data_IF_230821651127
#
_entry.id   IF_230821651127
#
_cell.length_a   1.000
_cell.length_b   1.000
_cell.length_c   1.000
_cell.angle_alpha   90.00
_cell.angle_beta   90.00
_cell.angle_gamma   90.00
#
_symmetry.space_group_name_H-M   'P 1'
#
loop_
_entity.id
_entity.type
_entity.pdbx_description
1 polymer ?
#
# COMPACT_ATOMS: atom_id res chain seq x y z
N UNK A 1 4.20 4.85 12.75
CA UNK A 1 4.57 3.36 12.27
C UNK A 1 5.96 3.14 12.29
N UNK A 2 6.44 1.52 12.77
CA UNK A 2 7.68 1.55 12.41
C UNK A 2 7.84 1.38 11.11
N UNK A 3 8.97 1.71 10.38
CA UNK A 3 9.44 1.20 8.96
C UNK A 3 9.57 -0.24 8.73
N UNK A 4 10.18 -1.15 9.73
CA UNK A 4 10.41 -2.70 10.08
C UNK A 4 8.84 -3.10 10.05
N UNK A 5 7.78 -2.95 10.55
CA UNK A 5 6.56 -3.71 10.49
C UNK A 5 5.62 -3.40 9.04
N UNK A 6 5.99 -2.15 8.95
CA UNK A 6 5.53 -1.85 7.07
C UNK A 6 6.06 -2.79 6.22
N UNK A 7 7.43 -2.29 6.25
CA UNK A 7 8.43 -3.81 5.16
C UNK A 7 8.08 -4.93 5.26
N UNK A 8 7.61 -5.44 6.59
CA UNK A 8 7.39 -6.83 7.07
C UNK A 8 5.89 -7.13 6.11
N UNK A 9 5.28 -6.03 6.58
CA UNK A 9 3.97 -6.02 5.62
C UNK A 9 3.65 -6.25 4.33
N UNK A 10 4.43 -5.30 3.77
CA UNK A 10 3.77 -4.59 2.43
C UNK A 10 5.42 -5.77 1.25
N UNK A 11 6.45 -6.15 2.22
CA UNK A 11 7.42 -6.59 1.43
C UNK A 11 8.67 -5.37 1.46
N UNK A 12 10.16 -6.15 1.03
CA UNK A 12 10.96 -5.34 0.57
C UNK A 12 11.58 -5.88 -0.97
N UNK A 13 11.30 -5.22 -2.26
CA UNK A 13 11.45 -5.96 -3.71
C UNK A 13 13.02 -4.54 -3.46
N UNK A 14 13.73 -4.61 -2.38
CA UNK A 14 14.84 -3.70 -3.36
C UNK A 14 14.98 -2.32 -3.02
N UNK A 15 16.12 -1.72 -3.23
CA UNK A 15 16.09 -0.02 -3.09
C UNK A 15 16.33 0.33 -4.43
N UNK A 16 15.27 1.06 -5.21
CA UNK A 16 15.52 1.51 -6.56
C UNK A 16 16.32 2.67 -6.83
N UNK A 17 16.91 3.44 -5.59
CA UNK A 17 17.68 4.82 -5.47
C UNK A 17 17.24 5.22 -4.54
N UNK A 18 17.97 6.72 -5.29
CA UNK A 18 18.32 8.18 -3.77
C UNK A 18 18.01 9.64 -5.01
N UNK A 19 17.39 10.11 -4.45
CA UNK A 19 16.96 11.52 -4.97
C UNK A 19 16.76 12.91 -3.84
N UNK A 20 16.83 13.78 -4.20
CA UNK A 20 16.20 14.89 -3.90
C UNK A 20 14.58 15.35 -4.43
N UNK A 21 13.90 15.50 -3.74
CA UNK A 21 12.61 16.15 -3.81
C UNK A 21 11.79 16.81 -2.65
N UNK A 22 10.98 17.43 -2.91
CA UNK A 22 9.71 17.80 -1.18
C UNK A 22 9.11 17.21 -1.20
N UNK A 23 8.85 16.47 0.10
CA UNK A 23 7.95 15.70 0.70
C UNK A 23 6.91 16.43 1.24
N UNK A 24 5.54 15.59 1.19
CA UNK A 24 4.34 16.78 1.63
C UNK A 24 4.43 15.93 2.88
N UNK A 25 4.40 16.63 4.17
CA UNK A 25 4.37 16.50 5.55
C UNK A 25 3.10 15.26 6.50
N UNK A 26 2.24 15.44 5.29
CA UNK A 26 0.86 14.95 5.55
C UNK A 26 1.22 13.50 5.69
N UNK A 27 2.02 12.97 4.58
CA UNK A 27 2.72 11.23 3.96
C UNK A 27 3.73 11.39 4.95
N UNK A 28 4.15 11.85 6.01
CA UNK A 28 5.68 11.37 6.72
C UNK A 28 4.68 10.63 8.06
N UNK A 29 4.57 9.17 7.96
CA UNK A 29 4.01 8.32 9.18
C UNK A 29 4.59 7.73 9.91
N UNK A 30 5.82 8.50 10.08
CA UNK A 30 6.82 7.22 11.07
C UNK A 30 7.91 7.86 10.67
N UNK A 31 9.20 6.84 11.29
CA UNK A 31 10.85 6.76 11.96
C UNK A 31 11.24 5.65 11.80
N UNK A 32 12.31 5.02 10.68
CA UNK A 32 13.15 4.17 11.01
C UNK A 32 13.87 3.63 12.09
N UNK A 33 14.17 4.42 13.35
CA UNK A 33 14.65 4.11 14.15
C UNK A 33 14.40 4.79 15.82
N UNK A 34 13.34 5.91 15.50
CA UNK A 34 13.06 6.64 16.56
C UNK A 34 11.81 6.65 16.89
N UNK A 35 11.03 5.65 16.24
CA UNK A 35 9.47 5.68 16.50
C UNK A 35 8.64 5.95 17.92
N UNK A 36 9.66 5.35 18.85
CA UNK A 36 9.27 5.78 20.23
C UNK A 36 9.36 7.02 20.88
N UNK A 37 10.00 8.02 20.13
CA UNK A 37 10.02 9.35 20.42
C UNK A 37 9.24 10.43 20.22
N UNK A 38 8.48 10.03 19.12
CA UNK A 38 7.19 10.62 18.62
C UNK A 38 6.06 9.60 18.66
N UNK A 39 4.70 10.48 18.47
CA UNK A 39 3.46 10.34 18.50
C UNK A 39 2.85 9.79 16.86
N UNK A 40 1.85 9.59 17.04
CA UNK A 40 1.28 9.16 15.64
C UNK A 40 1.00 10.43 14.83
N UNK A 41 1.15 11.55 15.33
CA UNK A 41 0.90 12.95 14.38
C UNK A 41 2.77 13.42 14.50
N UNK A 42 3.58 12.85 14.37
CA UNK A 42 4.87 12.75 14.44
C UNK A 42 5.61 14.29 15.37
N UNK A 43 4.75 14.29 16.58
CA UNK A 43 5.03 15.37 17.26
C UNK A 43 5.96 14.20 18.10
N UNK A 44 7.06 15.48 19.07
CA UNK A 44 7.63 14.95 19.88
C UNK A 44 6.78 14.46 21.09
N UNK A 45 7.08 13.32 21.55
CA UNK A 45 7.06 13.02 23.19
C UNK A 45 7.32 13.65 24.01
N UNK A 46 8.12 13.78 23.89
CA UNK A 46 9.20 14.95 24.93
C UNK A 46 9.74 16.22 24.39
N UNK A 47 9.39 17.49 25.02
CA UNK A 47 10.37 18.43 24.41
C UNK A 47 11.85 18.08 24.81
N UNK A 48 12.61 18.37 23.96
CA UNK A 48 14.25 18.30 24.21
C UNK A 48 14.45 20.45 23.62
N UNK A 49 15.45 20.69 24.62
CA UNK A 49 16.72 21.81 24.53
C UNK A 49 16.54 21.36 22.42
N UNK A 50 17.23 20.94 22.21
CA UNK A 50 17.34 20.68 20.69
C UNK A 50 16.48 21.03 19.85
N UNK A 51 15.05 20.35 20.24
CA UNK A 51 14.03 20.61 19.09
C UNK A 51 13.49 22.06 19.30
N UNK A 52 13.52 23.20 20.28
CA UNK A 52 13.50 23.71 21.11
C UNK A 52 14.40 24.70 19.94
N UNK A 53 15.44 24.43 20.31
CA UNK A 53 16.57 25.29 19.03
C UNK A 53 16.13 25.44 17.55
N UNK A 54 15.71 23.83 17.00
CA UNK A 54 15.36 23.80 15.67
C UNK A 54 14.35 24.91 15.62
N UNK A 55 13.35 24.59 16.37
CA UNK A 55 11.74 25.18 16.58
C UNK A 55 11.75 26.86 16.66
N UNK A 56 13.04 27.52 17.17
CA UNK A 56 13.19 29.04 17.21
C UNK A 56 13.67 29.62 16.06
N UNK A 57 14.63 28.53 15.00
CA UNK A 57 15.53 28.59 14.19
C UNK A 57 14.46 29.08 13.23
N UNK A 58 13.29 27.84 13.24
CA UNK A 58 12.16 28.17 11.80
C UNK A 58 11.44 28.72 11.80
N UNK A 59 11.21 29.63 13.25
CA UNK A 59 10.68 30.87 13.36
C UNK A 59 11.81 32.06 13.36
N UNK A 60 12.51 32.02 13.34
CA UNK A 60 13.30 33.51 13.23
C UNK A 60 13.74 32.79 10.90
N UNK A 61 13.25 32.09 10.43
CA UNK A 61 13.05 32.41 9.28
C UNK A 61 14.12 31.53 8.46
N UNK A 62 14.84 30.37 9.06
CA UNK A 62 15.82 29.67 9.06
C UNK A 62 15.84 28.64 7.68
N UNK A 63 15.75 28.42 6.85
CA UNK A 63 15.69 27.46 5.94
C UNK A 63 16.36 26.15 6.16
N UNK A 64 15.56 25.08 6.68
CA UNK A 64 16.11 23.63 7.16
C UNK A 64 17.03 23.17 6.21
N UNK A 65 18.53 22.54 6.19
CA UNK A 65 19.22 21.60 5.67
C UNK A 65 17.89 20.57 5.60
N UNK A 66 18.21 19.86 4.54
CA UNK A 66 17.30 18.87 3.29
C UNK A 66 17.47 17.53 4.65
N UNK A 67 16.32 16.98 5.18
CA UNK A 67 15.82 15.93 5.81
C UNK A 67 16.05 14.39 5.11
N UNK A 68 16.24 13.07 5.52
CA UNK A 68 16.83 12.18 4.89
C UNK A 68 15.64 11.04 4.94
N UNK A 69 14.70 11.00 4.61
CA UNK A 69 13.54 10.19 4.44
C UNK A 69 13.91 8.82 3.65
N UNK A 70 13.43 7.61 4.01
CA UNK A 70 13.07 6.23 2.84
C UNK A 70 10.72 6.74 2.70
N UNK A 71 11.10 6.16 1.26
CA UNK A 71 9.57 6.35 0.56
C UNK A 71 9.34 4.57 0.14
N UNK A 72 8.11 4.31 0.57
CA UNK A 72 7.33 3.34 0.51
C UNK A 72 5.83 3.44 -0.01
N UNK A 73 6.07 3.14 -1.01
CA UNK A 73 5.08 3.23 -2.09
C UNK A 73 4.59 4.78 -1.59
N UNK A 74 3.94 5.57 -1.09
CA UNK A 74 2.87 6.96 -0.49
C UNK A 74 3.95 7.06 0.66
N UNK A 75 4.47 6.41 1.33
CA UNK A 75 4.54 6.56 2.69
C UNK A 75 6.12 6.94 3.17
N UNK A 76 5.67 8.00 3.74
CA UNK A 76 7.52 8.70 3.88
C UNK A 76 7.88 8.43 5.24
N UNK A 77 9.61 7.60 5.70
CA UNK A 77 9.79 7.46 6.76
C UNK A 77 10.81 8.22 7.28
N UNK A 78 11.31 8.92 7.85
CA UNK A 78 12.20 10.01 8.79
C UNK A 78 13.23 9.16 9.23
N UNK A 79 14.30 9.21 8.38
CA UNK A 79 15.87 8.18 8.90
C UNK A 79 16.67 9.56 9.25
N UNK A 80 16.65 10.44 8.91
CA UNK A 80 17.95 12.05 9.40
C UNK A 80 16.81 13.28 9.60
N UNK A 81 17.13 13.87 10.84
CA UNK A 81 16.38 15.41 10.72
C UNK A 81 14.96 14.94 11.25
N UNK A 82 14.83 13.82 12.31
CA UNK A 82 13.04 14.22 13.37
C UNK A 82 12.50 15.38 13.64
N UNK A 83 13.64 16.04 14.27
CA UNK A 83 13.59 17.22 14.83
C UNK A 83 12.47 18.15 13.88
N UNK A 84 13.57 18.36 13.00
CA UNK A 84 13.21 19.58 11.19
C UNK A 84 12.21 19.22 11.41
N UNK A 85 11.49 17.85 10.74
CA UNK A 85 10.47 17.16 10.44
C UNK A 85 9.30 17.63 11.41
N UNK A 86 9.46 17.45 12.42
CA UNK A 86 8.40 17.50 13.49
C UNK A 86 7.99 19.19 13.82
N UNK A 87 9.15 19.71 13.56
CA UNK A 87 9.45 21.55 13.73
C UNK A 87 8.42 22.17 12.68
N UNK A 88 8.44 21.67 11.47
CA UNK A 88 8.04 21.99 10.84
C UNK A 88 6.59 21.34 10.19
N UNK A 89 6.44 20.21 10.78
CA UNK A 89 5.01 20.35 10.83
C UNK A 89 3.98 20.86 12.30
N UNK A 90 5.14 21.24 13.10
CA UNK A 90 4.16 22.05 13.94
C UNK A 90 4.38 23.50 13.77
N UNK A 91 4.87 23.68 12.81
CA UNK A 91 4.56 25.12 12.06
C UNK A 91 3.59 25.28 11.14
N UNK A 92 3.22 24.28 10.90
CA UNK A 92 1.71 24.13 9.71
C UNK A 92 2.55 24.22 8.02
N UNK A 93 3.89 23.34 8.11
CA UNK A 93 4.26 23.69 6.62
C UNK A 93 3.59 22.54 5.83
N UNK A 94 3.51 22.78 4.65
CA UNK A 94 3.03 21.73 3.90
C UNK A 94 4.03 20.72 3.13
N UNK A 95 5.17 21.29 2.68
CA UNK A 95 6.33 20.67 2.46
C UNK A 95 7.44 20.83 3.02
N UNK A 96 8.40 19.95 2.89
CA UNK A 96 10.02 19.72 3.40
C UNK A 96 10.88 18.96 2.46
N UNK A 97 11.80 20.12 2.48
CA UNK A 97 13.15 19.45 1.00
C UNK A 97 13.71 18.21 2.16
N UNK A 98 13.78 17.33 1.18
CA UNK A 98 14.21 15.73 1.28
C UNK A 98 15.06 14.72 0.64
N UNK A 99 16.61 14.17 1.08
CA UNK A 99 17.04 13.22 0.28
C UNK A 99 16.05 12.00 1.06
N UNK A 100 15.32 11.68 -0.41
CA UNK A 100 14.28 10.27 -0.68
C UNK A 100 14.74 9.13 -0.97
N UNK A 101 15.27 8.03 0.14
CA UNK A 101 15.63 6.85 -0.52
C UNK A 101 14.57 6.23 -0.75
N UNK A 102 14.40 5.51 -2.08
CA UNK A 102 12.79 4.94 -2.31
C UNK A 102 13.45 3.34 -2.03
N UNK A 103 12.29 2.71 -1.36
CA UNK A 103 11.97 1.28 -1.61
C UNK A 103 10.88 0.83 -2.21
N UNK A 104 11.38 -0.33 -2.86
CA UNK A 104 10.10 -1.21 -3.42
C UNK A 104 9.31 -2.12 -2.76
N UNK A 105 7.83 -2.13 -3.25
CA UNK A 105 7.33 -3.50 -1.95
C UNK A 105 6.42 -3.95 -2.83
N UNK A 106 6.09 -5.62 -2.69
CA UNK A 106 5.33 -6.08 -2.87
C UNK A 106 3.76 -6.12 -3.06
N UNK A 107 3.13 -5.52 -1.74
CA UNK A 107 2.19 -5.05 -1.65
C UNK A 107 2.09 -3.12 -1.83
N UNK A 108 0.90 -2.90 -2.21
CA UNK A 108 0.94 -1.36 -2.39
C UNK A 108 0.71 -0.44 -0.96
N UNK A 109 2.17 0.03 -0.51
CA UNK A 109 1.88 0.66 0.41
C UNK A 109 0.83 2.52 0.48
N UNK A 110 -0.30 2.68 0.70
CA UNK A 110 -0.57 3.63 0.57
C UNK A 110 -0.98 4.54 1.62
N UNK A 111 -0.87 5.81 0.92
CA UNK A 111 -0.90 7.37 1.91
C UNK A 111 -1.97 7.15 3.29
N UNK A 112 -3.17 6.58 3.06
CA UNK A 112 -4.00 5.66 4.21
C UNK A 112 -3.65 4.56 5.18
N UNK A 113 -2.31 4.01 4.79
CA UNK A 113 -2.34 2.50 5.77
C UNK A 113 -1.63 3.13 6.97
N UNK A 114 -2.23 2.31 7.91
CA UNK A 114 -2.51 2.46 8.90
C UNK A 114 -1.70 1.12 10.08
N UNK A 115 -1.40 1.31 11.20
CA UNK A 115 -1.09 -0.01 12.26
C UNK A 115 -1.78 -1.23 12.05
N UNK A 116 -3.18 -0.77 11.80
CA UNK A 116 -4.01 -1.90 12.18
C UNK A 116 -4.63 -2.25 10.41
N UNK A 117 -3.73 -1.51 9.75
CA UNK A 117 -4.05 -2.31 8.23
C UNK A 117 -2.99 -3.35 8.02
N UNK A 118 -1.69 -3.54 8.50
CA UNK A 118 -0.99 -4.19 8.42
C UNK A 118 -1.30 -5.38 8.21
N UNK A 119 -2.02 -6.34 9.01
CA UNK A 119 -2.39 -8.06 8.78
C UNK A 119 -3.05 -7.93 7.40
N UNK A 120 -3.78 -7.31 7.01
CA UNK A 120 -4.62 -7.05 5.60
C UNK A 120 -3.25 -7.10 4.52
N UNK A 121 -2.44 -6.06 4.47
CA UNK A 121 -1.15 -5.44 3.68
C UNK A 121 -0.75 -7.37 3.78
N UNK A 122 -0.09 -7.96 4.75
CA UNK A 122 0.43 -9.21 4.91
C UNK A 122 -0.23 -10.21 4.02
N UNK A 123 -1.49 -10.51 4.22
CA UNK A 123 -2.14 -11.27 2.99
C UNK A 123 -1.84 -11.01 1.58
N UNK A 124 -2.24 -9.34 1.15
CA UNK A 124 -2.06 -9.06 -0.29
C UNK A 124 -0.60 -9.65 -0.69
N UNK A 125 0.13 -9.29 0.40
CA UNK A 125 1.75 -9.09 -0.37
C UNK A 125 2.02 -10.87 -0.28
N UNK A 126 1.25 -11.63 0.28
CA UNK A 126 1.42 -13.29 0.25
C UNK A 126 0.79 -13.89 -0.91
N UNK A 127 -0.36 -12.82 -1.46
CA UNK A 127 -1.39 -13.45 -2.91
C UNK A 127 -0.27 -12.71 -4.03
N UNK A 128 0.42 -11.54 -4.38
CA UNK A 128 1.03 -11.06 -5.15
C UNK A 128 2.49 -11.56 -5.28
N UNK A 129 2.99 -12.34 -4.13
CA UNK A 129 3.96 -13.19 -4.25
C UNK A 129 3.88 -14.36 -4.96
N UNK A 130 2.52 -15.08 -5.02
CA UNK A 130 1.94 -16.20 -5.76
C UNK A 130 1.06 -15.89 -6.91
N UNK A 131 0.66 -14.67 -6.86
CA UNK A 131 -0.13 -14.31 -8.31
C UNK A 131 0.31 -12.45 -8.51
N UNK A 132 1.46 -12.75 -9.41
CA UNK A 132 2.42 -11.49 -9.58
C UNK A 132 1.76 -10.57 -10.33
N UNK A 133 0.51 -9.65 -10.14
CA UNK A 133 -0.30 -8.87 -10.63
C UNK A 133 0.76 -7.85 -11.57
N UNK A 134 0.03 -7.39 -12.76
CA UNK A 134 1.05 -6.27 -13.37
C UNK A 134 0.38 -4.79 -12.70
N UNK A 135 1.37 -3.55 -12.09
CA UNK A 135 1.56 -2.09 -11.04
C UNK A 135 0.11 -1.81 -10.97
N UNK A 136 -0.67 -1.49 -12.28
CA UNK A 136 -1.77 -0.49 -12.55
C UNK A 136 -2.85 -1.45 -12.01
N UNK A 137 -2.55 -2.94 -12.28
CA UNK A 137 -3.87 -3.51 -11.20
C UNK A 137 -3.75 -3.54 -9.95
N UNK A 138 -2.50 -3.72 -9.60
CA UNK A 138 -1.82 -3.92 -8.12
C UNK A 138 -1.95 -2.36 -7.13
N UNK A 139 -2.21 -1.56 -7.90
CA UNK A 139 -2.68 -0.70 -7.07
C UNK A 139 -3.95 -0.48 -6.96
N UNK A 140 -4.47 -0.79 -7.58
CA UNK A 140 -6.85 -0.52 -7.44
C UNK A 140 -6.83 -1.98 -6.52
N UNK A 141 -6.07 -2.73 -5.99
CA UNK A 141 -6.60 -3.77 -5.13
C UNK A 141 -6.41 -3.22 -3.72
N UNK A 142 -8.00 -3.70 -3.19
CA UNK A 142 -8.38 -3.41 -1.58
C UNK A 142 -9.23 -4.33 -1.23
N UNK A 143 -9.36 -5.16 -0.26
CA UNK A 143 -9.60 -6.23 0.51
C UNK A 143 -9.35 -6.19 2.18
N UNK A 144 -10.68 -6.04 2.88
CA UNK A 144 -10.51 -5.76 4.27
C UNK A 144 -10.53 -6.87 4.72
N UNK A 145 -10.69 -8.19 4.64
CA UNK A 145 -10.25 -8.91 5.38
C UNK A 145 -9.24 -10.43 4.88
N UNK A 146 -8.06 -10.29 5.78
CA UNK A 146 -6.71 -11.30 5.26
C UNK A 146 -7.71 -12.27 4.63
N UNK A 147 -8.39 -13.68 4.99
CA UNK A 147 -8.21 -14.38 4.32
C UNK A 147 -9.56 -14.75 2.88
N UNK A 148 -9.98 -12.95 1.99
CA UNK A 148 -9.99 -12.77 1.16
C UNK A 148 -9.05 -13.17 -0.13
N UNK A 149 -7.74 -12.77 0.73
CA UNK A 149 -6.66 -12.65 -0.33
C UNK A 149 -6.35 -13.91 -0.73
N UNK A 150 -6.57 -14.73 0.26
CA UNK A 150 -6.36 -16.09 0.18
C UNK A 150 -7.78 -17.28 -0.63
N UNK A 151 -8.99 -16.70 -0.54
CA UNK A 151 -9.72 -16.97 -1.69
C UNK A 151 -9.59 -16.43 -2.83
N UNK A 152 -8.64 -15.27 -3.13
CA UNK A 152 -8.45 -14.52 -4.57
C UNK A 152 -7.19 -15.55 -4.76
N UNK A 153 -6.44 -15.59 -4.28
CA UNK A 153 -4.67 -16.64 -4.58
C UNK A 153 -5.75 -18.15 -5.25
N UNK A 154 -6.18 -18.83 -4.46
CA UNK A 154 -7.02 -20.08 -4.88
C UNK A 154 -7.76 -20.21 -5.90
N UNK A 155 -8.46 -18.33 -6.07
CA UNK A 155 -9.08 -18.83 -7.37
C UNK A 155 -8.28 -18.55 -8.90
N UNK A 156 -7.35 -17.82 -8.40
CA UNK A 156 -6.39 -17.85 -9.66
C UNK A 156 -5.16 -19.06 -9.84
N UNK A 157 -4.62 -19.98 -8.99
CA UNK A 157 -4.18 -21.08 -8.85
C UNK A 157 -5.06 -21.97 -9.49
N UNK A 158 -6.41 -22.48 -8.89
CA UNK A 158 -7.67 -23.50 -9.50
C UNK A 158 -7.93 -23.02 -11.26
N UNK A 159 -7.87 -21.60 -11.33
CA UNK A 159 -8.08 -21.46 -13.22
C UNK A 159 -6.78 -21.48 -13.87
N UNK A 160 -5.70 -21.74 -13.41
CA UNK A 160 -4.48 -22.11 -14.06
C UNK A 160 -4.89 -23.63 -14.33
N UNK A 161 -4.62 -24.17 -13.07
CA UNK A 161 -4.65 -25.56 -13.16
C UNK A 161 -5.71 -26.32 -13.93
N UNK A 162 -7.39 -25.40 -14.40
CA UNK A 162 -8.01 -25.99 -15.39
C UNK A 162 -7.22 -26.03 -16.90
N UNK A 163 -6.96 -24.52 -17.09
CA UNK A 163 -5.77 -24.36 -18.46
C UNK A 163 -5.06 -25.17 -18.57
N UNK A 164 -4.14 -25.53 -17.70
CA UNK A 164 -3.22 -26.64 -17.94
C UNK A 164 -3.58 -27.86 -17.69
N UNK A 165 -4.85 -28.77 -17.35
CA UNK A 165 -5.43 -29.73 -18.04
C UNK A 165 -6.21 -29.52 -19.46
N UNK A 166 -6.94 -28.52 -19.72
CA UNK A 166 -7.54 -28.69 -21.26
C UNK A 166 -6.40 -28.46 -22.33
N UNK A 167 -5.03 -28.44 -21.65
CA UNK A 167 -4.38 -28.97 -23.02
C UNK A 167 -3.90 -27.54 -23.41
N UNK A 168 -4.28 -26.31 -23.46
CA UNK A 168 -4.29 -24.81 -23.93
C UNK A 168 -2.54 -24.07 -23.49
N UNK A 169 -2.05 -24.98 -22.56
CA UNK A 169 -0.70 -24.62 -22.04
C UNK A 169 0.30 -25.68 -22.08
N UNK A 170 1.58 -25.64 -22.68
CA UNK A 170 2.56 -26.21 -21.81
C UNK A 170 3.61 -25.87 -20.89
N UNK A 171 3.75 -26.71 -19.71
CA UNK A 171 4.31 -26.47 -18.45
C UNK A 171 5.91 -25.61 -18.80
N UNK A 172 5.95 -25.52 -20.17
CA UNK A 172 7.45 -25.02 -20.34
C UNK A 172 8.23 -23.34 -19.99
N UNK A 173 7.13 -22.77 -20.51
CA UNK A 173 7.51 -21.58 -21.53
C UNK A 173 6.72 -19.94 -20.65
N UNK A 174 5.91 -20.53 -19.80
CA UNK A 174 5.08 -19.20 -19.16
C UNK A 174 5.63 -18.76 -18.01
N UNK A 175 5.67 -17.64 -17.54
CA UNK A 175 6.24 -17.16 -15.86
C UNK A 175 5.09 -16.91 -15.47
N UNK A 176 5.11 -16.51 -14.16
CA UNK A 176 3.74 -16.30 -13.26
C UNK A 176 3.20 -14.89 -13.64
N UNK A 177 4.09 -13.89 -14.13
CA UNK A 177 2.88 -12.86 -13.86
C UNK A 177 1.79 -12.97 -15.91
N UNK A 178 2.80 -13.54 -16.18
CA UNK A 178 1.45 -13.59 -17.45
C UNK A 178 0.89 -14.49 -16.99
N UNK A 179 0.58 -16.11 -16.30
CA UNK A 179 -0.07 -16.11 -15.56
C UNK A 179 -1.53 -15.72 -14.68
N UNK A 180 -0.60 -14.98 -14.01
CA UNK A 180 -1.36 -13.70 -13.33
C UNK A 180 -2.68 -12.38 -13.93
N UNK A 181 -1.55 -12.35 -14.99
CA UNK A 181 -2.55 -11.51 -16.38
C UNK A 181 -3.57 -11.83 -17.20
N UNK A 182 -3.02 -13.40 -17.73
CA UNK A 182 -4.38 -14.10 -18.52
C UNK A 182 -5.51 -14.77 -17.64
N UNK A 183 -4.88 -14.51 -16.25
CA UNK A 183 -6.42 -14.82 -15.22
C UNK A 183 -6.70 -13.78 -14.77
N UNK A 184 -6.95 -12.73 -14.82
CA UNK A 184 -7.11 -11.64 -14.45
C UNK A 184 -7.64 -10.65 -15.88
N UNK A 185 -7.65 -10.59 -17.34
CA UNK A 185 -7.60 -10.61 -18.48
C UNK A 185 -9.31 -11.31 -18.74
N UNK A 186 -9.50 -13.17 -18.23
CA UNK A 186 -9.90 -13.97 -18.96
C UNK A 186 -10.92 -14.34 -18.15
N UNK A 187 -10.78 -14.35 -16.67
CA UNK A 187 -11.55 -14.89 -15.36
C UNK A 187 -12.16 -13.75 -14.64
N UNK A 188 -11.20 -12.71 -14.20
CA UNK A 188 -11.94 -11.57 -13.34
C UNK A 188 -12.60 -10.41 -13.96
N UNK A 189 -11.89 -9.76 -15.00
CA UNK A 189 -12.41 -8.83 -16.00
C UNK A 189 -14.07 -9.29 -16.37
N UNK A 190 -14.31 -10.09 -16.90
CA UNK A 190 -15.56 -10.17 -17.78
C UNK A 190 -16.26 -10.74 -16.85
N UNK A 191 -16.25 -11.55 -15.15
CA UNK A 191 -16.92 -11.63 -14.32
C UNK A 191 -17.47 -10.56 -13.43
N UNK A 192 -16.51 -9.45 -13.60
CA UNK A 192 -16.75 -8.25 -12.91
C UNK A 192 -17.54 -7.19 -13.90
N UNK A 193 -17.13 -6.93 -15.18
CA UNK A 193 -18.67 -6.55 -16.40
C UNK A 193 -19.34 -7.36 -16.10
N UNK A 194 -19.69 -8.52 -15.89
CA UNK A 194 -21.37 -8.78 -15.76
C UNK A 194 -22.01 -8.28 -14.25
N UNK A 195 -21.19 -8.21 -13.45
CA UNK A 195 -21.54 -7.68 -12.69
C UNK A 195 -22.12 -6.87 -12.17
N UNK A 196 -21.13 -5.21 -12.57
CA UNK A 196 -21.01 -3.79 -12.57
C UNK A 196 -22.66 -3.79 -12.71
N UNK A 197 -23.24 -3.81 -13.42
CA UNK A 197 -24.61 -3.46 -13.87
C UNK A 197 -25.89 -4.02 -12.40
N UNK A 198 -25.28 -4.81 -11.72
CA UNK A 198 -26.30 -4.64 -10.25
C UNK A 198 -25.73 -4.45 -9.42
N UNK A 199 -24.24 -4.39 -9.03
CA UNK A 199 -23.48 -3.84 -8.13
C UNK A 199 -23.31 -2.00 -7.40
N UNK A 200 -23.21 -1.75 -6.43
CA UNK A 200 -22.46 -0.81 -5.74
C UNK A 200 -21.51 -0.54 -6.49
N UNK A 201 -22.09 1.39 -6.96
CA UNK A 201 -20.82 1.82 -7.68
C UNK A 201 -19.48 2.22 -6.97
N UNK A 202 -19.68 2.56 -5.77
CA UNK A 202 -18.70 2.53 -4.94
C UNK A 202 -17.71 1.27 -4.40
N UNK A 203 -17.37 0.40 -5.06
CA UNK A 203 -16.99 -0.90 -5.11
C UNK A 203 -16.02 -1.13 -6.46
N UNK A 204 -14.75 -1.37 -5.43
CA UNK A 204 -14.10 -1.97 -6.58
C UNK A 204 -13.84 -3.05 -7.12
N UNK A 205 -13.05 -3.23 -8.56
CA UNK A 205 -13.39 -4.91 -8.57
C UNK A 205 -12.69 -5.77 -8.68
N UNK A 206 -11.89 -5.77 -7.36
CA UNK A 206 -11.54 -7.18 -6.86
C UNK A 206 -12.20 -7.21 -5.38
N UNK A 207 -13.15 -6.09 -5.18
CA UNK A 207 -14.24 -6.13 -4.10
C UNK A 207 -15.59 -7.12 -4.62
N UNK A 208 -15.42 -6.80 -5.74
CA UNK A 208 -17.02 -7.49 -6.90
C UNK A 208 -16.60 -8.83 -7.31
N UNK A 209 -15.29 -9.21 -7.04
CA UNK A 209 -15.12 -10.54 -7.70
C UNK A 209 -14.94 -11.36 -6.98
N UNK A 210 -14.68 -11.07 -5.62
CA UNK A 210 -14.44 -12.01 -3.96
C UNK A 210 -15.66 -11.80 -3.57
N UNK A 211 -16.58 -11.07 -3.75
CA UNK A 211 -18.46 -11.44 -3.09
C UNK A 211 -18.86 -12.27 -4.28
N UNK A 212 -18.49 -12.61 -5.25
CA UNK A 212 -19.24 -13.20 -6.51
C UNK A 212 -18.44 -14.54 -6.13
N UNK A 213 -17.52 -14.61 -5.53
CA UNK A 213 -16.52 -16.02 -5.53
C UNK A 213 -16.93 -16.42 -4.08
N UNK A 214 -17.39 -15.76 -3.29
CA UNK A 214 -18.17 -16.15 -1.94
C UNK A 214 -19.27 -16.57 -2.32
N UNK A 215 -19.85 -15.98 -2.81
CA UNK A 215 -21.38 -16.74 -3.65
C UNK A 215 -21.02 -18.18 -3.92
N UNK A 216 -20.40 -18.36 -4.71
CA UNK A 216 -20.29 -19.14 -5.52
C UNK A 216 -19.32 -20.61 -4.62
N UNK A 217 -19.06 -20.12 -3.80
CA UNK A 217 -18.34 -20.84 -2.51
C UNK A 217 -19.51 -21.26 -1.60
N UNK A 218 -21.30 -20.77 -1.58
CA UNK A 218 -22.12 -20.55 -0.58
C UNK A 218 -21.86 -19.94 0.77
N UNK A 219 -21.12 -18.95 1.14
CA UNK A 219 -21.16 -18.53 1.99
C UNK A 219 -22.06 -17.77 2.25
N UNK A 220 -23.01 -17.71 3.57
CA UNK A 220 -24.87 -17.26 3.58
C UNK A 220 -24.04 -15.72 4.24
N UNK A 221 -24.81 -15.20 3.78
CA UNK A 221 -25.20 -13.35 4.30
C UNK A 221 -23.89 -12.99 3.90
N UNK A 222 -23.55 -12.44 2.89
CA UNK A 222 -22.82 -11.59 1.93
C UNK A 222 -22.85 -10.05 1.95
N UNK A 223 -22.56 -9.45 3.21
CA UNK A 223 -22.63 -8.08 2.79
C UNK A 223 -21.44 -7.63 2.01
N UNK A 224 -21.79 -6.77 1.51
CA UNK A 224 -20.97 -6.09 0.11
C UNK A 224 -19.58 -5.89 1.02
N UNK A 225 -18.41 -5.44 0.67
CA UNK A 225 -16.86 -4.97 1.60
C UNK A 225 -16.99 -3.58 1.71
N UNK A 226 -16.45 -3.39 3.00
CA UNK A 226 -16.98 -1.17 2.61
C UNK A 226 -15.73 -1.03 1.44
N UNK A 227 -16.66 -0.16 0.96
CA UNK A 227 -15.52 1.02 -0.08
C UNK A 227 -14.25 1.51 0.99
N UNK A 228 -13.26 0.98 0.38
CA UNK A 228 -11.86 1.58 1.06
C UNK A 228 -12.24 3.05 0.46
N UNK A 229 -11.83 4.15 1.85
CA UNK A 229 -12.08 5.52 1.58
C UNK A 229 -10.27 5.80 1.57
N UNK A 230 -10.10 5.43 0.90
CA UNK A 230 -8.86 6.18 0.04
C UNK A 230 -9.07 7.03 -0.98
N UNK A 231 -8.95 8.05 -1.08
CA UNK A 231 -8.92 8.88 -2.44
C UNK A 231 -8.55 8.82 -3.53
N UNK A 232 -7.17 8.25 -3.84
CA UNK A 232 -6.80 7.59 -4.51
C UNK A 232 -7.69 6.45 -5.54
N UNK A 233 -8.22 5.39 -4.80
CA UNK A 233 -8.71 4.41 -4.63
C UNK A 233 -10.40 4.35 -5.36
N UNK A 234 -10.86 5.19 -5.57
CA UNK A 234 -12.44 5.28 -5.65
C UNK A 234 -11.98 5.60 -7.32
N UNK A 235 -13.25 4.56 -8.12
CA UNK A 235 -13.71 4.71 -9.48
C UNK A 235 -13.50 5.99 -9.77
N UNK A 236 -12.64 6.77 -10.83
CA UNK A 236 -12.81 7.74 -11.28
C UNK A 236 -14.19 7.88 -12.00
N UNK A 237 -15.08 8.94 -11.98
CA UNK A 237 -16.21 8.88 -12.80
C UNK A 237 -16.51 8.77 -14.17
#
# INVERSE_FOLDING_TARGET
MPLSDALEAVGDDGAMGTYDDEVPLSQVVGSVSRSEDFDHEFRPRRRTERYDAVLARFRAGDLPPAVSVVRLGELYFVSDGHHRAAAARELGWSHLAAQVRRICSVAYACSCMTVADLPVKAAERRFLEEVPLPDDIRRALWLDRPADWARLADSALAWACRRQRDGRWTRGDVDAHSLASAWWIEEVAPAVARLRSNAPTDLVDVQLYITELARRDGVADLAWPAAHCCPDHLPQP
#
